data_IF_840015495769
#
_entry.id   IF_840015495769
#
_cell.length_a   1.000
_cell.length_b   1.000
_cell.length_c   1.000
_cell.angle_alpha   90.00
_cell.angle_beta   90.00
_cell.angle_gamma   90.00
#
_symmetry.space_group_name_H-M   'P 1'
#
loop_
_entity.id
_entity.type
_entity.pdbx_description
1 polymer ?
#
# COMPACT_ATOMS: atom_id res chain seq x y z
N UNK A 1 -5.93 -18.25 6.32
CA UNK A 1 -5.24 -16.93 6.47
C UNK A 1 -5.89 -16.16 7.92
N UNK A 2 -4.76 -15.94 8.60
CA UNK A 2 -5.41 -15.91 10.35
C UNK A 2 -5.48 -14.11 9.65
N UNK A 3 -6.91 -13.70 10.98
CA UNK A 3 -6.86 -12.35 10.41
C UNK A 3 -5.99 -11.28 11.25
N UNK A 4 -5.63 -11.42 11.86
CA UNK A 4 -4.44 -11.01 12.47
C UNK A 4 -3.23 -10.75 11.81
N UNK A 5 -2.50 -11.87 10.78
CA UNK A 5 -1.97 -11.28 9.77
C UNK A 5 -2.58 -10.28 8.90
N UNK A 6 -4.06 -10.56 8.23
CA UNK A 6 -4.53 -9.53 7.45
C UNK A 6 -4.57 -8.52 7.82
N UNK A 7 -5.20 -7.74 9.30
CA UNK A 7 -5.03 -6.64 9.71
C UNK A 7 -3.28 -6.38 10.00
N UNK A 8 -2.54 -7.30 10.34
CA UNK A 8 -1.14 -6.46 10.54
C UNK A 8 -0.66 -6.14 8.75
N UNK A 9 -0.81 -6.93 7.64
CA UNK A 9 -0.49 -6.37 6.31
C UNK A 9 -1.36 -5.12 5.81
N UNK A 10 -2.70 -4.89 6.29
CA UNK A 10 -3.26 -3.42 6.28
C UNK A 10 -2.73 -2.09 7.07
N UNK A 11 -1.95 -3.03 8.32
CA UNK A 11 -1.88 -1.71 8.81
C UNK A 11 -0.12 -1.41 8.20
N UNK A 12 0.94 -2.27 7.45
CA UNK A 12 1.93 -1.93 7.01
C UNK A 12 1.81 -1.14 5.85
N UNK A 13 0.44 -1.57 5.32
CA UNK A 13 0.01 -0.84 3.59
C UNK A 13 -0.27 0.86 3.66
N UNK A 14 -1.10 1.03 5.54
CA UNK A 14 -1.19 2.53 5.87
C UNK A 14 0.30 2.66 6.24
N UNK A 15 1.20 2.23 7.35
CA UNK A 15 2.31 2.51 6.94
C UNK A 15 2.91 3.32 6.23
N UNK A 16 3.38 2.51 4.76
CA UNK A 16 3.54 2.85 3.80
C UNK A 16 3.14 4.16 2.95
N UNK A 17 2.21 4.58 3.21
CA UNK A 17 1.29 5.71 2.67
C UNK A 17 1.43 6.67 3.69
N UNK A 18 1.95 6.98 4.68
CA UNK A 18 1.98 7.66 5.45
C UNK A 18 3.41 7.95 5.28
N UNK A 19 4.40 7.44 5.53
CA UNK A 19 5.63 8.00 4.76
C UNK A 19 6.21 8.36 3.42
N UNK A 20 5.40 7.92 2.16
CA UNK A 20 5.53 8.47 1.04
C UNK A 20 5.07 9.89 1.25
N UNK A 21 3.92 9.87 2.04
CA UNK A 21 3.59 11.47 2.08
C UNK A 21 4.33 12.34 2.71
N UNK A 22 4.39 11.88 3.88
CA UNK A 22 5.75 12.49 4.42
C UNK A 22 6.92 13.07 3.65
N UNK A 23 7.34 11.98 3.28
CA UNK A 23 8.45 12.39 2.20
C UNK A 23 8.19 13.52 0.81
N UNK A 24 7.30 13.02 -0.01
CA UNK A 24 6.31 14.35 -0.45
C UNK A 24 6.50 15.72 0.30
N UNK A 25 6.12 15.58 1.23
CA UNK A 25 5.85 16.76 2.11
C UNK A 25 7.16 17.80 2.76
N UNK A 26 7.76 16.55 3.07
CA UNK A 26 9.02 16.95 2.94
C UNK A 26 9.96 17.93 1.64
N UNK A 27 9.76 17.29 0.73
CA UNK A 27 10.60 18.14 -0.90
C UNK A 27 11.57 17.01 -1.19
N UNK A 28 11.54 15.96 -0.47
CA UNK A 28 12.12 14.84 -0.85
C UNK A 28 11.08 14.35 -2.40
N UNK A 29 11.23 14.53 -3.62
CA UNK A 29 10.22 14.15 -4.19
C UNK A 29 10.32 13.08 -4.82
N UNK A 30 9.30 12.31 -5.30
CA UNK A 30 9.36 10.80 -6.02
C UNK A 30 9.94 11.04 -7.46
N UNK A 31 10.18 12.09 -8.12
CA UNK A 31 10.78 12.56 -9.22
C UNK A 31 12.19 12.17 -8.85
N UNK A 32 12.57 11.36 -7.70
CA UNK A 32 14.05 10.88 -8.09
C UNK A 32 14.19 9.55 -8.62
N UNK A 33 13.41 8.48 -8.92
CA UNK A 33 13.18 7.86 -9.76
C UNK A 33 12.85 8.12 -11.20
N UNK A 34 13.38 8.27 -12.58
CA UNK A 34 12.69 7.81 -13.63
C UNK A 34 11.95 6.66 -13.62
N UNK A 35 10.48 6.79 -14.56
CA UNK A 35 9.92 5.43 -14.98
C UNK A 35 11.37 4.95 -15.78
N UNK A 36 12.48 5.33 -16.48
CA UNK A 36 13.39 5.11 -17.48
C UNK A 36 14.53 5.43 -16.74
N UNK A 37 14.91 4.81 -15.15
CA UNK A 37 15.82 4.49 -14.85
C UNK A 37 16.23 2.77 -14.89
N UNK A 38 16.83 2.50 -14.61
CA UNK A 38 16.96 1.00 -14.52
C UNK A 38 16.99 0.80 -12.68
N UNK A 39 16.17 -0.10 -12.11
CA UNK A 39 16.56 -0.30 -10.92
C UNK A 39 17.65 -0.12 -10.58
N UNK A 40 17.94 0.18 -9.15
CA UNK A 40 19.25 0.31 -8.99
C UNK A 40 19.88 -0.89 -8.67
N UNK A 41 21.22 -0.63 -9.49
CA UNK A 41 21.60 -2.44 -9.40
C UNK A 41 21.86 -2.62 -7.70
N UNK A 42 20.92 -3.51 -7.98
CA UNK A 42 20.50 -4.49 -6.71
C UNK A 42 22.71 -4.77 -6.44
N UNK A 43 23.04 -4.31 -5.84
CA UNK A 43 24.57 -4.33 -5.75
C UNK A 43 24.66 -5.69 -5.39
N UNK A 44 25.29 -7.12 -5.70
CA UNK A 44 25.81 -8.43 -5.55
C UNK A 44 26.75 -7.99 -4.79
N UNK A 45 26.84 -7.43 -3.25
CA UNK A 45 28.34 -7.43 -2.64
C UNK A 45 27.38 -6.48 -1.42
N UNK A 46 27.23 -6.80 -0.36
CA UNK A 46 27.57 -6.06 1.30
C UNK A 46 25.68 -5.83 1.71
N UNK A 47 25.07 -6.63 2.20
CA UNK A 47 24.36 -6.56 3.44
C UNK A 47 23.26 -5.36 3.67
N UNK A 48 22.89 -5.02 3.01
CA UNK A 48 21.96 -4.04 3.61
C UNK A 48 20.50 -4.89 3.76
N UNK A 49 20.21 -4.85 5.09
CA UNK A 49 19.02 -5.91 5.37
C UNK A 49 17.93 -5.66 4.60
N UNK A 50 17.32 -6.93 3.89
CA UNK A 50 16.18 -7.14 2.94
C UNK A 50 15.24 -6.04 3.67
N UNK A 51 15.11 -5.70 5.10
CA UNK A 51 13.99 -4.30 5.91
C UNK A 51 14.44 -3.07 4.90
N UNK A 52 15.50 -2.72 5.11
CA UNK A 52 16.32 -1.66 4.69
C UNK A 52 15.53 -0.69 3.03
N UNK A 53 15.33 -1.92 2.38
CA UNK A 53 15.10 -2.29 0.56
C UNK A 53 13.15 -1.67 0.52
N UNK A 54 13.01 -1.84 1.62
CA UNK A 54 11.56 -1.51 1.71
C UNK A 54 11.44 -0.23 2.55
N UNK A 55 12.44 0.48 2.37
CA UNK A 55 12.71 1.98 3.29
C UNK A 55 11.58 1.90 4.48
N UNK A 56 10.78 1.34 5.29
CA UNK A 56 9.26 1.35 6.27
C UNK A 56 9.91 2.27 6.97
N UNK A 57 9.15 2.53 7.89
CA UNK A 57 9.30 2.98 9.17
C UNK A 57 9.52 2.66 9.99
N UNK A 58 10.25 2.67 11.28
CA UNK A 58 10.66 1.97 12.26
C UNK A 58 8.97 1.08 12.86
N UNK A 59 8.00 1.48 12.79
CA UNK A 59 6.87 1.20 13.02
C UNK A 59 6.86 -0.48 11.79
N UNK A 60 7.03 0.49 10.76
CA UNK A 60 7.07 -0.72 9.52
C UNK A 60 7.05 -1.96 9.56
N UNK A 61 8.83 -1.81 9.71
CA UNK A 61 9.21 -2.65 10.19
C UNK A 61 8.96 -4.02 11.50
N UNK A 62 8.35 -3.42 12.76
CA UNK A 62 7.82 -4.35 13.86
C UNK A 62 6.36 -5.02 13.00
N UNK A 63 5.71 -4.09 12.58
CA UNK A 63 4.60 -4.65 11.70
C UNK A 63 5.02 -5.69 10.57
N UNK A 64 5.85 -5.62 9.36
CA UNK A 64 6.35 -6.84 8.99
C UNK A 64 6.76 -7.51 9.44
N UNK A 65 7.73 -7.36 11.01
CA UNK A 65 8.24 -8.90 11.32
C UNK A 65 6.98 -9.70 11.97
N UNK A 66 5.58 -9.16 12.45
CA UNK A 66 5.23 -9.44 12.76
C UNK A 66 4.39 -10.58 12.09
N UNK A 67 3.89 -9.57 10.94
CA UNK A 67 3.94 -10.55 9.76
C UNK A 67 4.25 -11.70 9.02
N UNK A 68 5.36 -11.80 8.80
CA UNK A 68 6.74 -12.52 8.17
C UNK A 68 7.61 -12.76 9.74
N UNK A 69 7.99 -13.47 10.55
CA UNK A 69 8.64 -13.82 11.36
C UNK A 69 10.27 -14.38 10.88
N UNK A 70 10.49 -15.00 9.92
CA UNK A 70 11.43 -14.87 9.25
C UNK A 70 11.89 -14.16 8.11
N UNK A 71 12.84 -13.35 8.16
CA UNK A 71 13.70 -12.54 7.05
C UNK A 71 12.83 -13.21 5.26
N UNK A 72 12.43 -12.09 4.65
CA UNK A 72 12.25 -12.48 3.20
C UNK A 72 13.01 -12.37 2.70
N UNK A 73 13.07 -13.50 1.56
CA UNK A 73 14.01 -13.86 0.89
C UNK A 73 14.17 -12.69 -0.53
N UNK A 74 15.16 -12.14 -1.36
CA UNK A 74 15.05 -11.36 -2.40
C UNK A 74 14.12 -10.97 -3.45
N UNK A 75 13.97 -12.17 -3.33
CA UNK A 75 12.94 -12.05 -4.45
C UNK A 75 10.82 -11.68 -3.85
N UNK A 76 10.66 -12.35 -2.52
CA UNK A 76 10.11 -11.97 -2.06
C UNK A 76 9.57 -10.44 -1.42
N UNK A 77 10.79 -9.79 -1.10
CA UNK A 77 11.23 -8.75 -1.29
C UNK A 77 10.84 -7.49 -2.04
N UNK A 78 10.95 -8.28 -2.92
CA UNK A 78 11.02 -7.17 -4.74
C UNK A 78 9.66 -6.76 -5.03
N UNK A 79 9.00 -7.96 -4.84
CA UNK A 79 7.00 -8.49 -4.81
C UNK A 79 6.72 -7.51 -3.80
N UNK A 80 6.69 -7.46 -2.33
CA UNK A 80 6.39 -6.80 -1.52
C UNK A 80 6.59 -5.25 -1.66
N UNK A 81 7.34 -5.12 -2.04
CA UNK A 81 8.00 -3.62 -2.01
C UNK A 81 7.02 -3.32 -3.52
N UNK A 82 6.99 -4.08 -4.71
CA UNK A 82 6.00 -3.93 -5.73
C UNK A 82 4.27 -3.40 -5.43
N UNK A 83 3.92 -4.49 -4.22
CA UNK A 83 2.63 -4.70 -3.97
C UNK A 83 2.21 -3.33 -2.79
N UNK A 84 3.63 -2.80 -1.95
CA UNK A 84 3.15 -1.74 -1.19
C UNK A 84 3.69 -0.08 -2.56
N UNK A 85 4.16 0.15 -3.27
CA UNK A 85 4.28 0.74 -4.34
C UNK A 85 2.95 1.36 -5.17
N UNK A 86 2.20 0.06 -5.75
CA UNK A 86 1.22 -0.01 -6.02
C UNK A 86 -0.09 -0.06 -5.13
N UNK A 87 -0.17 0.06 -4.09
CA UNK A 87 -1.11 0.62 -3.39
C UNK A 87 -0.94 1.99 -2.98
N UNK A 88 -0.40 2.46 -2.60
CA UNK A 88 0.44 3.99 -2.41
C UNK A 88 -0.52 4.84 -3.97
N UNK A 89 -0.52 4.05 -5.19
CA UNK A 89 -0.49 4.65 -6.32
C UNK A 89 -2.11 4.63 -6.21
N UNK A 90 -2.45 3.29 -5.66
CA UNK A 90 -4.05 3.22 -5.64
C UNK A 90 -4.67 4.12 -4.72
N UNK A 91 -4.06 4.82 -3.51
CA UNK A 91 -4.42 5.23 -2.73
C UNK A 91 -4.57 6.71 -2.90
N UNK A 92 -3.82 7.25 -4.03
CA UNK A 92 -3.36 8.29 -4.06
C UNK A 92 -4.57 8.93 -5.23
N UNK A 93 -5.12 7.52 -5.93
CA UNK A 93 -6.13 7.93 -6.88
C UNK A 93 -7.44 7.75 -6.44
N UNK A 94 -7.83 6.87 -5.02
CA UNK A 94 -8.91 6.98 -4.19
C UNK A 94 -9.31 8.50 -3.83
N UNK A 95 -8.22 8.83 -3.05
CA UNK A 95 -8.33 10.43 -2.41
C UNK A 95 -8.43 11.39 -3.44
N UNK A 96 -7.50 11.23 -5.03
CA UNK A 96 -8.59 12.13 -5.92
C UNK A 96 -10.05 12.21 -6.51
N UNK A 97 -10.47 11.27 -6.15
CA UNK A 97 -11.66 10.65 -6.56
C UNK A 97 -12.76 10.90 -5.46
N UNK A 98 -12.16 10.77 -4.07
CA UNK A 98 -13.16 11.84 -2.65
C UNK A 98 -13.19 13.24 -3.12
N UNK A 99 -12.05 13.70 -3.64
CA UNK A 99 -11.80 15.14 -3.66
C UNK A 99 -12.73 15.71 -4.61
N UNK A 100 -12.55 15.20 -5.53
CA UNK A 100 -13.49 15.01 -6.62
C UNK A 100 -15.01 15.49 -6.18
N UNK A 101 -15.84 14.10 -5.53
CA UNK A 101 -16.42 13.81 -5.35
C UNK A 101 -17.40 15.23 -4.10
N UNK A 102 -16.11 15.55 -3.66
CA UNK A 102 -16.33 16.84 -2.58
C UNK A 102 -16.21 18.00 -3.14
N UNK A 103 -15.62 18.04 -3.87
CA UNK A 103 -16.09 19.49 -5.05
C UNK A 103 -16.95 19.35 -5.21
N UNK A 104 -17.75 18.53 -6.17
CA UNK A 104 -18.81 18.47 -7.15
C UNK A 104 -19.91 18.66 -6.20
N UNK A 105 -19.74 18.13 -5.24
CA UNK A 105 -20.88 17.63 -4.50
C UNK A 105 -21.25 19.59 -4.00
N UNK A 106 -20.34 19.94 -3.14
CA UNK A 106 -19.89 21.23 -2.51
C UNK A 106 -20.73 22.29 -3.79
N UNK A 107 -20.02 22.21 -4.87
CA UNK A 107 -20.49 22.91 -6.03
C UNK A 107 -21.73 23.11 -6.46
N UNK A 108 -22.91 22.27 -6.09
CA UNK A 108 -24.24 22.05 -6.70
C UNK A 108 -24.92 22.20 -5.19
N UNK A 109 -24.90 22.21 -4.03
CA UNK A 109 -25.87 21.84 -2.89
C UNK A 109 -25.04 23.08 -2.26
N UNK A 110 -23.80 23.79 -2.49
CA UNK A 110 -23.38 24.75 -1.24
C UNK A 110 -22.14 24.03 -0.21
N UNK A 111 -21.28 24.86 0.51
CA UNK A 111 -20.42 24.24 1.33
C UNK A 111 -20.54 23.99 2.66
N UNK A 112 -21.80 24.52 3.08
CA UNK A 112 -22.30 24.55 4.24
C UNK A 112 -23.17 23.39 4.57
N UNK A 113 -22.82 22.87 5.24
CA UNK A 113 -23.20 21.30 5.48
C UNK A 113 -24.82 21.28 6.41
N UNK A 114 -24.67 22.06 7.10
CA UNK A 114 -26.25 22.58 7.92
C UNK A 114 -26.90 23.28 6.93
N UNK A 115 -26.96 23.73 5.98
CA UNK A 115 -28.22 24.44 4.81
C UNK A 115 -28.48 22.96 3.92
N UNK A 116 -27.97 21.74 4.22
CA UNK A 116 -28.40 20.95 4.13
C UNK A 116 -29.50 20.09 3.87
N UNK A 117 -30.31 20.18 3.12
CA UNK A 117 -31.37 19.56 3.33
C UNK A 117 -31.93 17.75 4.28
N UNK A 118 -32.58 17.52 4.43
CA UNK A 118 -32.45 16.02 4.78
C UNK A 118 -31.96 14.79 3.64
N UNK A 119 -32.60 15.19 2.94
CA UNK A 119 -32.61 14.43 0.84
C UNK A 119 -31.05 14.75 0.45
N UNK A 120 -30.17 16.07 1.10
CA UNK A 120 -28.76 16.42 -0.08
C UNK A 120 -27.86 15.98 1.10
N UNK A 121 -28.43 15.75 2.76
CA UNK A 121 -27.53 15.10 3.44
C UNK A 121 -27.25 13.63 3.22
N UNK A 122 -28.34 12.66 3.33
CA UNK A 122 -28.52 11.45 2.74
C UNK A 122 -27.59 10.89 1.55
N UNK A 123 -27.73 11.78 0.65
CA UNK A 123 -26.68 12.17 -0.64
C UNK A 123 -25.49 11.82 -0.34
N UNK A 124 -24.56 13.11 0.29
CA UNK A 124 -23.86 13.32 0.39
C UNK A 124 -23.12 12.39 1.70
N UNK A 125 -23.81 11.79 2.46
CA UNK A 125 -23.58 10.76 3.35
C UNK A 125 -23.23 8.87 2.57
N UNK A 126 -24.08 8.74 1.71
CA UNK A 126 -23.95 7.41 0.59
C UNK A 126 -23.19 8.12 -0.26
N UNK A 127 -22.72 8.85 -0.85
CA UNK A 127 -21.66 9.11 -1.90
C UNK A 127 -20.40 8.94 -0.72
N UNK A 128 -20.15 9.48 0.19
CA UNK A 128 -18.96 9.44 1.00
C UNK A 128 -18.65 7.80 0.98
N UNK A 129 -19.75 6.91 2.04
CA UNK A 129 -19.89 5.59 2.12
C UNK A 129 -19.35 4.61 1.06
N UNK A 130 -19.78 5.30 -0.24
CA UNK A 130 -19.55 4.10 -1.38
C UNK A 130 -17.61 4.31 -1.47
N UNK A 131 -16.87 5.42 -1.50
CA UNK A 131 -15.82 5.70 -1.77
C UNK A 131 -15.29 4.86 -0.43
N UNK A 132 -15.51 5.60 0.42
CA UNK A 132 -15.01 4.61 1.47
C UNK A 132 -15.23 2.94 1.81
N UNK A 133 -16.16 2.56 1.15
CA UNK A 133 -16.45 1.14 1.05
C UNK A 133 -14.99 0.30 0.07
N UNK A 134 -14.96 1.42 -0.99
CA UNK A 134 -14.41 0.82 -2.28
C UNK A 134 -13.17 0.82 -1.95
N UNK A 135 -12.45 2.04 -1.02
CA UNK A 135 -11.32 2.08 -0.66
C UNK A 135 -10.91 1.03 0.66
N UNK A 136 -11.79 0.91 1.49
CA UNK A 136 -11.39 -0.23 2.40
C UNK A 136 -11.46 -1.97 1.46
N UNK A 137 -12.65 -2.11 0.43
CA UNK A 137 -12.26 -3.07 -0.27
C UNK A 137 -11.05 -3.68 -1.33
N UNK A 138 -10.22 -2.63 -1.60
CA UNK A 138 -9.03 -2.03 -2.29
C UNK A 138 -7.73 -2.78 -1.61
N UNK A 139 -7.83 -2.17 0.17
CA UNK A 139 -7.11 -1.87 1.64
C UNK A 139 -6.75 -3.72 2.04
N UNK A 140 -8.17 -4.60 1.38
CA UNK A 140 -8.33 -5.94 1.77
C UNK A 140 -7.55 -6.72 0.68
N UNK A 141 -8.01 -6.56 -0.28
CA UNK A 141 -7.40 -6.93 -1.20
C UNK A 141 -5.81 -6.54 -1.46
N UNK A 142 -5.08 -5.63 -1.40
CA UNK A 142 -3.66 -5.48 -1.87
C UNK A 142 -3.07 -6.18 -0.41
N UNK A 143 -3.79 -6.06 0.73
CA UNK A 143 -3.08 -6.70 2.19
C UNK A 143 -2.90 -8.17 1.58
N UNK A 144 -4.52 -8.87 0.82
CA UNK A 144 -4.18 -10.46 0.60
C UNK A 144 -2.79 -10.42 -0.67
N UNK A 145 -2.68 -9.52 -1.76
CA UNK A 145 -1.87 -9.49 -2.22
C UNK A 145 -0.19 -9.52 -1.64
N UNK A 146 0.08 -8.67 -0.65
CA UNK A 146 0.80 -7.93 -0.05
C UNK A 146 1.52 -9.52 0.48
N UNK A 147 0.58 -10.17 1.42
CA UNK A 147 0.46 -11.85 2.04
C UNK A 147 1.29 -12.65 1.01
N UNK A 148 0.57 -12.88 0.55
CA UNK A 148 1.24 -13.53 -0.96
C UNK A 148 2.46 -13.41 -1.58
N UNK A 149 2.80 -12.48 -1.83
CA UNK A 149 3.93 -11.80 -2.32
C UNK A 149 5.31 -12.12 -1.41
N UNK A 150 4.62 -12.03 0.00
CA UNK A 150 5.72 -12.70 1.09
C UNK A 150 6.12 -14.63 1.18
N UNK A 151 5.03 -15.00 0.25
CA UNK A 151 4.97 -16.31 0.82
C UNK A 151 5.52 -17.14 -0.33
N UNK A 152 6.51 -16.54 -1.56
CA UNK A 152 6.75 -16.82 -2.66
C UNK A 152 8.36 -17.16 -2.02
N UNK A 153 8.37 -18.48 -2.13
CA UNK A 153 10.22 -19.09 -1.78
C UNK A 153 10.97 -18.63 -2.86
N UNK A 154 12.68 -18.30 -2.56
CA UNK A 154 13.51 -17.45 -3.76
C UNK A 154 13.89 -18.85 -4.32
N UNK A 155 13.91 -19.98 -3.76
CA UNK A 155 13.78 -21.22 -4.75
C UNK A 155 12.59 -21.44 -5.42
N UNK A 156 12.80 -21.54 -6.59
CA UNK A 156 12.15 -22.60 -7.65
C UNK A 156 11.61 -23.63 -7.19
N UNK A 157 11.34 -24.37 -6.81
CA UNK A 157 11.22 -25.98 -6.63
C UNK A 157 12.53 -26.64 -7.31
N UNK A 158 13.11 -26.99 -6.55
CA UNK A 158 14.49 -27.75 -6.92
C UNK A 158 12.90 -29.33 -6.82
N UNK A 159 12.26 -29.57 -7.83
CA UNK A 159 11.58 -30.87 -7.77
C UNK A 159 13.20 -31.55 -8.16
N UNK A 160 12.89 -32.05 -7.26
CA UNK A 160 13.31 -34.21 -6.75
C UNK A 160 13.62 -34.79 -8.34
N UNK A 161 14.13 -34.35 -9.33
CA UNK A 161 14.94 -34.92 -9.90
C UNK A 161 16.31 -35.72 -9.78
N UNK A 162 15.80 -36.81 -8.86
CA UNK A 162 16.71 -37.77 -8.11
C UNK A 162 16.56 -39.17 -8.60
N UNK A 163 16.50 -39.57 -9.44
CA UNK A 163 16.92 -40.76 -9.78
C UNK A 163 15.89 -42.17 -9.88
N UNK A 164 15.45 -42.40 -10.74
CA UNK A 164 15.17 -43.90 -10.63
C UNK A 164 15.23 -44.28 -12.32
#
# INVERSE_FOLDING_TARGET
MNDQHLHAAESLLQDAVYQARARQAAGVGLSGRRLDQPAPDVGCGAGDLPEEALELSSQGVEILRKVWPNPLGPVAVDRVHEVLENWIERQDALDRKRNHFLRDFRQANGFDRRDYSSEVASSFEAGLERINAEANERLQQSARELLRAGEFPDHPGEDDFSSA
#
